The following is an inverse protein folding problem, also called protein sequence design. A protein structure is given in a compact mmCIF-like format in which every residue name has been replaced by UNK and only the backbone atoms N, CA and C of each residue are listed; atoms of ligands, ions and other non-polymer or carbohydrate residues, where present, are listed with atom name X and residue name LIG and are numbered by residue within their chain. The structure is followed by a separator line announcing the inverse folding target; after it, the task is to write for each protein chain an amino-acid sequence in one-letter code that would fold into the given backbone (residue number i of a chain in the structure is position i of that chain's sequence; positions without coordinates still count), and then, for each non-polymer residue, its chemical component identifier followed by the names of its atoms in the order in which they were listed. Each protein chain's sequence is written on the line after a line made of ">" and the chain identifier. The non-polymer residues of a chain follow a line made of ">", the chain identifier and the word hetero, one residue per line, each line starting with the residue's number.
data_IF_977090227031
#
_entry.id   IF_977090227031
#
_cell.length_a   1.000
_cell.length_b   1.000
_cell.length_c   1.000
_cell.angle_alpha   90.00
_cell.angle_beta   90.00
_cell.angle_gamma   90.00
#
_symmetry.space_group_name_H-M   'P 1'
#
loop_
_entity.id
_entity.type
_entity.pdbx_description
1 polymer ?
#
# COMPACT_ATOMS: atom_id res chain seq x y z
N UNK A 1 41.91 0.69 -49.94
CA UNK A 1 42.37 -0.25 -49.21
C UNK A 1 43.55 0.93 -48.17
N UNK A 2 42.46 0.94 -47.07
CA UNK A 2 43.39 1.78 -46.25
C UNK A 2 42.54 1.03 -44.53
N UNK A 3 43.13 0.90 -43.24
CA UNK A 3 43.03 0.44 -42.42
C UNK A 3 42.73 -1.19 -42.07
N UNK A 4 43.58 -1.47 -41.28
CA UNK A 4 43.98 -2.76 -40.41
C UNK A 4 45.07 -2.91 -40.04
N UNK A 5 45.24 -2.43 -38.10
CA UNK A 5 46.62 -3.03 -37.98
C UNK A 5 46.48 -2.26 -36.56
N UNK A 6 46.05 -2.84 -35.08
CA UNK A 6 46.87 -2.50 -34.39
C UNK A 6 45.59 -3.28 -32.96
N UNK A 7 45.61 -4.30 -33.06
CA UNK A 7 45.17 -5.56 -32.12
C UNK A 7 46.61 -5.84 -31.21
N UNK A 8 46.37 -5.17 -30.18
CA UNK A 8 47.63 -6.21 -29.21
C UNK A 8 47.30 -4.94 -27.73
N UNK A 9 47.03 -6.14 -26.89
CA UNK A 9 47.30 -5.73 -25.37
C UNK A 9 46.21 -5.26 -24.44
N UNK A 10 44.49 -5.47 -24.50
CA UNK A 10 44.19 -5.79 -22.95
C UNK A 10 43.10 -5.97 -22.83
N UNK A 11 43.26 -7.61 -23.29
CA UNK A 11 42.69 -8.77 -22.86
C UNK A 11 43.10 -9.66 -22.73
N UNK A 12 43.77 -9.99 -20.94
CA UNK A 12 44.16 -11.21 -20.90
C UNK A 12 44.22 -11.35 -19.21
N UNK A 13 43.47 -11.73 -18.36
CA UNK A 13 43.26 -11.80 -17.19
C UNK A 13 42.84 -10.45 -15.72
N UNK A 14 41.79 -10.65 -15.89
CA UNK A 14 41.01 -10.89 -14.45
C UNK A 14 41.76 -11.84 -13.96
N UNK A 15 41.42 -12.19 -12.38
CA UNK A 15 41.56 -13.44 -11.60
C UNK A 15 42.52 -13.48 -10.76
N UNK A 16 43.41 -12.73 -10.65
CA UNK A 16 44.17 -13.16 -9.08
C UNK A 16 44.12 -12.39 -8.29
N UNK A 17 42.76 -11.81 -7.55
CA UNK A 17 42.66 -12.73 -5.56
C UNK A 17 44.12 -11.55 -4.67
N UNK A 18 43.45 -10.64 -4.25
CA UNK A 18 43.12 -11.04 -2.47
C UNK A 18 44.24 -11.57 -1.94
N UNK A 19 45.16 -10.82 -1.58
CA UNK A 19 46.18 -11.02 -0.65
C UNK A 19 46.67 -9.85 -0.18
N UNK A 20 47.08 -9.19 1.05
CA UNK A 20 47.67 -7.93 1.63
C UNK A 20 47.30 -7.08 1.74
N UNK A 21 46.16 -7.05 2.02
CA UNK A 21 45.89 -6.79 3.62
C UNK A 21 46.99 -7.53 4.70
N UNK A 22 48.00 -6.42 5.25
CA UNK A 22 48.26 -6.43 6.10
C UNK A 22 50.03 -5.79 6.29
N UNK A 23 49.70 -4.77 7.17
CA UNK A 23 51.19 -4.31 7.84
C UNK A 23 52.14 -3.03 8.08
N UNK A 24 51.74 -2.06 7.66
CA UNK A 24 53.03 -1.26 8.38
C UNK A 24 54.00 -0.61 8.26
N UNK A 25 54.34 0.60 7.82
CA UNK A 25 55.14 1.50 8.98
C UNK A 25 54.64 3.12 9.24
N UNK A 26 54.70 2.99 9.90
CA UNK A 26 54.46 4.48 10.50
C UNK A 26 55.65 5.44 10.14
N UNK A 27 55.00 6.91 9.91
CA UNK A 27 55.91 7.71 10.46
C UNK A 27 54.65 9.18 10.86
N UNK A 28 54.12 9.60 12.24
CA UNK A 28 53.75 10.69 12.68
C UNK A 28 54.13 12.09 12.04
N UNK A 29 53.30 12.88 11.73
CA UNK A 29 53.28 14.29 11.83
C UNK A 29 51.99 14.69 12.05
N UNK A 30 51.86 15.40 13.48
CA UNK A 30 51.40 16.20 13.61
C UNK A 30 49.55 15.94 14.07
N UNK A 31 49.19 15.26 15.30
CA UNK A 31 47.77 15.11 14.94
C UNK A 31 47.35 16.81 15.57
N UNK A 32 46.89 17.34 14.98
CA UNK A 32 46.36 18.38 15.26
C UNK A 32 45.03 18.16 15.38
N UNK A 33 44.25 18.41 16.85
CA UNK A 33 43.02 18.12 17.35
C UNK A 33 42.11 18.64 17.02
N UNK A 34 42.55 19.51 15.84
CA UNK A 34 41.13 20.39 15.31
C UNK A 34 40.36 19.71 14.46
N UNK A 35 40.98 18.22 13.76
CA UNK A 35 40.33 17.69 12.60
C UNK A 35 39.49 16.64 13.11
N UNK A 36 39.53 15.74 14.25
CA UNK A 36 38.62 15.07 14.45
C UNK A 36 37.39 16.00 14.80
N UNK A 37 36.76 16.95 15.07
CA UNK A 37 35.85 17.37 15.00
C UNK A 37 35.05 17.68 13.35
N UNK A 38 35.61 17.83 12.43
CA UNK A 38 35.44 17.73 11.02
C UNK A 38 34.37 16.40 10.44
N UNK A 39 35.66 15.21 11.12
CA UNK A 39 35.73 13.72 10.39
C UNK A 39 34.28 13.24 11.31
N UNK A 40 34.32 13.75 12.86
CA UNK A 40 33.32 13.16 13.36
C UNK A 40 31.83 13.54 13.10
N UNK A 41 31.76 15.09 12.72
CA UNK A 41 30.29 15.57 12.06
C UNK A 41 30.34 15.47 10.84
N UNK A 42 31.36 14.83 10.22
CA UNK A 42 31.12 13.93 8.77
C UNK A 42 30.15 12.75 8.95
N UNK A 43 31.03 11.65 9.71
CA UNK A 43 30.55 10.59 10.19
C UNK A 43 28.94 10.63 10.74
N UNK A 44 29.10 11.59 11.81
CA UNK A 44 27.08 11.74 12.29
C UNK A 44 26.85 12.14 11.48
N UNK A 45 26.98 12.97 10.50
CA UNK A 45 25.85 13.51 9.26
C UNK A 45 25.27 12.52 8.20
N UNK A 46 26.88 11.70 8.34
CA UNK A 46 26.31 10.27 7.39
C UNK A 46 25.14 9.56 7.92
N UNK A 47 25.34 9.16 8.74
CA UNK A 47 24.67 8.21 10.03
C UNK A 47 23.39 8.99 9.91
N UNK A 48 23.17 10.21 10.27
CA UNK A 48 22.14 10.95 10.31
C UNK A 48 21.22 10.90 8.73
N UNK A 49 22.13 10.94 8.20
CA UNK A 49 21.20 10.89 6.69
C UNK A 49 20.65 9.86 6.61
N UNK A 50 21.76 8.67 6.43
CA UNK A 50 21.07 7.23 6.57
C UNK A 50 20.16 7.12 7.33
N UNK A 51 20.20 7.40 8.91
CA UNK A 51 18.81 7.17 9.23
C UNK A 51 17.64 7.48 9.26
N UNK A 52 17.56 8.62 8.50
CA UNK A 52 16.78 9.79 7.68
C UNK A 52 16.29 8.84 6.92
N UNK A 53 17.53 8.64 6.11
CA UNK A 53 16.43 7.78 5.00
C UNK A 53 16.02 6.59 5.11
N UNK A 54 16.52 5.93 6.03
CA UNK A 54 15.70 4.76 6.60
C UNK A 54 14.15 4.78 7.27
N UNK A 55 14.44 6.07 7.94
CA UNK A 55 12.71 6.54 8.33
C UNK A 55 11.90 6.38 7.31
N UNK A 56 12.27 7.24 6.58
CA UNK A 56 11.58 7.57 5.44
C UNK A 56 11.10 6.80 4.43
N UNK A 57 11.77 5.39 4.52
CA UNK A 57 11.72 4.26 3.61
C UNK A 57 10.68 3.39 4.48
N UNK A 58 10.77 3.29 5.95
CA UNK A 58 10.08 2.59 6.70
C UNK A 58 8.38 3.45 6.69
N UNK A 59 8.23 4.73 6.51
CA UNK A 59 6.98 5.51 6.55
C UNK A 59 6.13 4.88 4.89
N UNK A 60 7.03 5.10 4.50
CA UNK A 60 6.74 4.76 2.92
C UNK A 60 5.86 4.05 2.53
N UNK A 61 6.81 2.74 3.18
CA UNK A 61 5.94 0.95 3.24
C UNK A 61 5.44 0.89 4.09
N UNK A 62 5.13 1.50 5.08
CA UNK A 62 3.49 1.13 5.95
C UNK A 62 2.70 2.02 5.64
N UNK A 63 2.94 3.43 4.24
CA UNK A 63 1.52 4.11 4.08
C UNK A 63 1.21 3.07 2.48
N UNK A 64 2.10 2.36 1.93
CA UNK A 64 2.14 1.49 0.99
C UNK A 64 1.34 0.46 1.60
N UNK A 65 1.58 -0.09 2.67
CA UNK A 65 0.75 -1.22 3.35
C UNK A 65 -0.74 -1.04 3.65
N UNK A 66 -0.89 0.81 4.24
CA UNK A 66 -2.40 1.18 3.99
C UNK A 66 -2.99 1.23 3.06
N UNK A 67 -2.24 1.88 2.02
CA UNK A 67 -3.42 1.37 0.62
C UNK A 67 -3.52 0.30 -0.10
N UNK A 68 -2.69 -0.96 0.31
CA UNK A 68 -3.07 -1.79 -0.47
C UNK A 68 -3.89 -3.00 0.18
N UNK A 69 -4.03 -2.92 1.53
CA UNK A 69 -5.04 -3.04 2.70
C UNK A 69 -6.54 -2.61 2.75
N UNK A 70 -6.25 -1.34 2.55
CA UNK A 70 -7.58 -0.67 2.00
C UNK A 70 -8.02 -1.12 0.69
N UNK A 71 -7.25 -0.72 -0.56
CA UNK A 71 -7.89 -1.35 -1.71
C UNK A 71 -8.19 -2.80 -1.45
N UNK A 72 -7.48 -3.85 -1.06
CA UNK A 72 -8.13 -4.66 -0.84
C UNK A 72 -9.32 -5.09 -0.07
N UNK A 73 -9.38 -4.49 0.76
CA UNK A 73 -10.58 -4.62 1.21
C UNK A 73 -11.88 -4.05 0.80
N UNK A 74 -11.61 -2.69 0.08
CA UNK A 74 -12.89 -2.34 -0.82
C UNK A 74 -13.00 -2.75 -1.65
N UNK A 75 -12.25 -3.46 -2.79
CA UNK A 75 -12.41 -5.04 -3.44
C UNK A 75 -13.35 -6.18 -3.07
N UNK A 76 -12.72 -6.58 -1.94
CA UNK A 76 -13.65 -7.54 -0.82
C UNK A 76 -15.12 -6.99 -0.82
N UNK A 77 -15.13 -5.88 -0.13
CA UNK A 77 -16.82 -5.53 -0.03
C UNK A 77 -17.20 -5.23 -1.30
N UNK A 78 -17.08 -4.77 -2.76
CA UNK A 78 -17.54 -4.87 -3.76
C UNK A 78 -17.94 -6.35 -4.41
N UNK A 79 -17.06 -6.93 -4.07
CA UNK A 79 -17.02 -8.22 -4.13
C UNK A 79 -18.53 -8.91 -3.44
N UNK A 80 -18.63 -8.84 -2.35
CA UNK A 80 -19.64 -9.44 -1.38
C UNK A 80 -21.21 -8.92 -1.64
N UNK A 81 -20.98 -7.30 -1.91
CA UNK A 81 -21.88 -6.40 -2.81
C UNK A 81 -22.40 -6.91 -4.11
N UNK A 82 -21.36 -7.34 -4.81
CA UNK A 82 -22.12 -7.64 -6.19
C UNK A 82 -22.52 -9.21 -6.33
N UNK A 83 -22.14 -10.14 -5.21
CA UNK A 83 -22.93 -11.67 -4.76
C UNK A 83 -23.57 -11.34 -4.45
N UNK A 84 -23.89 -10.69 -3.56
CA UNK A 84 -25.39 -10.63 -2.50
C UNK A 84 -26.43 -9.92 -4.03
N UNK A 85 -26.00 -8.29 -4.80
CA UNK A 85 -26.66 -8.54 -5.88
C UNK A 85 -27.01 -9.18 -7.04
N UNK A 86 -25.94 -10.39 -7.28
CA UNK A 86 -26.02 -11.29 -7.92
C UNK A 86 -27.50 -12.35 -7.34
N UNK A 87 -27.30 -12.19 -5.94
CA UNK A 87 -28.27 -13.37 -5.53
C UNK A 87 -29.73 -12.87 -5.60
N UNK A 88 -29.80 -11.48 -5.79
CA UNK A 88 -31.19 -10.93 -5.65
C UNK A 88 -32.21 -10.53 -7.38
N UNK A 89 -31.17 -10.11 -7.89
CA UNK A 89 -31.46 -9.94 -9.01
C UNK A 89 -30.19 -10.41 -10.37
N UNK A 90 -30.24 -11.67 -10.50
CA UNK A 90 -29.13 -12.07 -11.54
C UNK A 90 -28.93 -11.99 -12.75
N UNK A 91 -30.03 -11.30 -13.28
CA UNK A 91 -30.22 -10.56 -14.88
C UNK A 91 -29.41 -9.08 -14.61
N UNK A 92 -29.44 -8.58 -14.02
CA UNK A 92 -29.12 -7.07 -13.59
C UNK A 92 -27.57 -7.28 -13.46
N UNK A 93 -27.02 -7.91 -12.76
CA UNK A 93 -25.63 -7.91 -12.37
C UNK A 93 -24.57 -8.97 -13.00
N UNK A 94 -25.22 -9.73 -14.16
CA UNK A 94 -24.33 -10.53 -15.10
C UNK A 94 -23.05 -10.20 -15.14
N UNK A 95 -22.84 -8.77 -15.43
CA UNK A 95 -21.59 -8.01 -15.92
C UNK A 95 -20.54 -7.23 -14.84
N UNK A 96 -21.77 -7.24 -13.31
CA UNK A 96 -20.40 -7.01 -12.78
C UNK A 96 -19.35 -7.54 -11.92
N UNK A 97 -18.73 -8.88 -12.52
CA UNK A 97 -17.57 -9.14 -12.26
C UNK A 97 -16.51 -8.64 -13.01
N UNK A 98 -16.90 -7.92 -14.89
CA UNK A 98 -15.93 -7.30 -15.40
C UNK A 98 -15.31 -5.93 -14.76
N UNK A 99 -16.81 -5.61 -14.23
CA UNK A 99 -16.17 -4.45 -13.22
C UNK A 99 -15.16 -4.17 -11.74
N UNK A 100 -15.09 -5.13 -11.47
CA UNK A 100 -14.02 -5.41 -10.51
C UNK A 100 -13.06 -6.10 -11.33
N UNK A 101 -12.43 -6.67 -12.30
CA UNK A 101 -11.63 -6.52 -13.02
C UNK A 101 -10.70 -5.66 -13.82
N UNK A 102 -11.92 -4.58 -14.10
CA UNK A 102 -11.54 -3.17 -15.02
C UNK A 102 -10.52 -2.20 -13.93
N UNK A 103 -10.82 -2.48 -12.08
CA UNK A 103 -10.08 -2.08 -11.33
C UNK A 103 -8.29 -1.93 -11.56
N UNK A 104 -7.92 -3.22 -11.98
CA UNK A 104 -6.38 -3.70 -12.26
C UNK A 104 -5.63 -2.90 -13.01
N UNK A 105 -6.61 -2.01 -14.05
CA UNK A 105 -5.63 -0.84 -14.90
C UNK A 105 -5.55 0.96 -14.13
N UNK A 106 -6.62 0.94 -13.00
CA UNK A 106 -6.17 1.86 -12.27
C UNK A 106 -4.86 1.38 -11.16
N UNK A 107 -4.00 2.57 -10.75
CA UNK A 107 -3.37 2.73 -9.49
C UNK A 107 -3.88 3.68 -8.58
N UNK A 108 -3.20 4.25 -7.85
CA UNK A 108 -3.15 4.88 -6.79
C UNK A 108 -4.20 5.50 -6.27
N UNK A 109 -4.72 7.00 -5.62
CA UNK A 109 -5.67 7.50 -5.85
C UNK A 109 -6.98 7.15 -6.75
N UNK A 110 -6.58 7.24 -8.12
CA UNK A 110 -7.75 6.81 -9.04
C UNK A 110 -8.22 5.44 -8.82
N UNK A 111 -7.37 4.33 -8.90
CA UNK A 111 -8.57 3.19 -7.84
C UNK A 111 -9.26 3.20 -7.11
N UNK A 112 -8.52 3.55 -5.97
CA UNK A 112 -9.31 3.94 -4.88
C UNK A 112 -10.81 4.78 -4.79
N UNK A 113 -10.77 6.14 -5.80
CA UNK A 113 -11.68 6.82 -6.36
C UNK A 113 -12.70 5.86 -7.09
N UNK A 114 -12.41 5.68 -7.97
CA UNK A 114 -13.20 4.25 -8.80
C UNK A 114 -14.06 2.97 -8.03
N UNK A 115 -13.34 2.65 -7.36
CA UNK A 115 -13.88 1.49 -6.19
C UNK A 115 -14.15 1.88 -5.02
N UNK A 116 -14.04 2.94 -4.53
CA UNK A 116 -15.08 3.88 -3.73
C UNK A 116 -17.04 4.13 -4.61
N UNK A 117 -16.54 4.70 -5.19
CA UNK A 117 -17.69 5.33 -6.05
C UNK A 117 -18.72 4.21 -6.55
N UNK A 118 -18.05 2.90 -7.43
CA UNK A 118 -18.83 2.26 -7.45
C UNK A 118 -18.89 0.87 -6.35
N UNK A 119 -18.75 1.32 -4.81
CA UNK A 119 -19.08 0.39 -4.17
C UNK A 119 -19.85 1.19 -3.28
N UNK A 120 -20.04 2.39 -3.57
CA UNK A 120 -21.44 3.49 -3.37
C UNK A 120 -22.45 3.28 -4.04
N UNK A 121 -22.47 2.83 -5.23
CA UNK A 121 -23.58 3.12 -6.67
C UNK A 121 -24.09 1.80 -6.00
N UNK A 122 -23.03 0.24 -5.60
CA UNK A 122 -23.96 -0.77 -5.06
C UNK A 122 -24.56 -0.63 -3.52
N UNK A 123 -24.11 -0.23 -2.55
CA UNK A 123 -24.57 0.40 -1.75
C UNK A 123 -26.35 1.01 -1.71
N UNK A 124 -26.36 1.93 -2.65
CA UNK A 124 -27.24 3.01 -2.57
C UNK A 124 -28.60 1.92 -3.53
N UNK A 125 -28.49 1.11 -4.47
CA UNK A 125 -28.81 -0.01 -4.66
C UNK A 125 -29.51 -1.02 -4.08
N UNK A 126 -28.55 -1.63 -3.07
CA UNK A 126 -29.32 -1.81 -2.12
C UNK A 126 -30.29 -1.33 -1.02
N UNK A 127 -29.59 -0.08 -1.10
CA UNK A 127 -30.37 0.39 -0.14
C UNK A 127 -32.38 0.83 -0.40
N UNK A 128 -32.38 0.73 0.63
CA UNK A 128 -34.18 0.56 0.77
C UNK A 128 -35.15 -0.96 0.59
N UNK A 129 -33.97 -2.01 0.06
CA UNK A 129 -34.15 -3.33 -0.21
C UNK A 129 -34.22 -3.97 1.35
N UNK A 130 -35.49 -5.19 1.74
CA UNK A 130 -35.33 -6.34 2.81
C UNK A 130 -34.66 -6.66 2.59
N UNK A 131 -33.01 -6.76 2.35
CA UNK A 131 -32.12 -7.87 1.82
C UNK A 131 -32.53 -9.36 3.24
N UNK A 132 -32.93 -9.00 4.47
CA UNK A 132 -33.08 -10.55 5.55
C UNK A 132 -34.32 -10.95 4.50
N UNK A 133 -35.62 -10.53 4.46
CA UNK A 133 -36.55 -11.09 3.96
C UNK A 133 -36.27 -11.92 2.53
N UNK A 134 -35.75 -11.25 1.78
CA UNK A 134 -35.46 -11.78 0.23
C UNK A 134 -34.20 -12.73 0.36
N UNK A 135 -33.39 -12.85 0.90
CA UNK A 135 -32.12 -13.73 0.90
C UNK A 135 -32.67 -14.45 2.52
N UNK A 136 -33.80 -14.85 3.19
CA UNK A 136 -34.43 -15.76 3.35
C UNK A 136 -35.25 -16.39 2.83
N UNK A 137 -35.68 -16.20 1.45
CA UNK A 137 -36.12 -16.85 0.60
C UNK A 137 -35.46 -18.06 -0.69
N UNK A 138 -33.98 -17.29 -0.92
CA UNK A 138 -32.99 -17.68 -1.62
C UNK A 138 -32.27 -18.14 -1.10
N UNK A 139 -31.83 -18.05 0.03
CA UNK A 139 -30.95 -19.17 0.84
C UNK A 139 -31.36 -20.25 1.76
N UNK A 140 -31.74 -21.38 0.90
CA UNK A 140 -32.76 -22.36 1.30
C UNK A 140 -32.14 -23.64 1.00
N UNK A 141 -30.97 -23.60 -0.08
CA UNK A 141 -30.70 -24.83 -0.53
C UNK A 141 -29.07 -24.79 0.19
N UNK A 142 -28.14 -26.16 0.21
CA UNK A 142 -27.04 -25.97 0.33
C UNK A 142 -26.18 -24.96 -0.33
N UNK A 143 -26.08 -25.02 -1.84
CA UNK A 143 -25.42 -24.09 -2.53
C UNK A 143 -26.03 -22.78 -2.61
N UNK A 144 -26.84 -22.36 -1.84
CA UNK A 144 -26.96 -21.45 -1.61
C UNK A 144 -26.60 -20.67 -0.24
N UNK A 145 -26.26 -21.58 0.66
CA UNK A 145 -25.69 -21.07 2.08
C UNK A 145 -24.38 -21.05 1.59
N UNK A 146 -23.46 -22.03 1.01
CA UNK A 146 -22.29 -21.95 0.43
C UNK A 146 -21.83 -20.39 0.19
N UNK A 147 -23.12 -20.15 -0.54
CA UNK A 147 -22.44 -18.46 -1.19
C UNK A 147 -22.70 -17.45 0.00
N UNK A 148 -24.01 -17.91 0.73
CA UNK A 148 -24.11 -17.26 1.99
C UNK A 148 -22.96 -16.66 2.47
N UNK A 149 -22.05 -17.87 2.75
CA UNK A 149 -20.80 -18.09 4.12
C UNK A 149 -19.43 -17.44 2.86
N UNK A 150 -19.40 -17.53 1.35
CA UNK A 150 -18.48 -16.50 0.91
C UNK A 150 -18.68 -15.39 1.13
N UNK A 151 -19.96 -14.48 0.91
CA UNK A 151 -20.06 -13.02 0.91
C UNK A 151 -20.23 -12.31 2.62
N UNK A 152 -20.39 -13.14 3.63
CA UNK A 152 -20.14 -13.09 4.99
C UNK A 152 -18.50 -13.46 4.82
N UNK A 153 -17.61 -14.06 4.75
CA UNK A 153 -16.46 -14.20 4.57
C UNK A 153 -15.66 -12.64 4.37
N UNK A 154 -16.30 -12.44 2.89
CA UNK A 154 -15.78 -11.48 2.13
C UNK A 154 -16.02 -9.65 2.85
N UNK A 155 -17.24 -9.90 3.36
CA UNK A 155 -18.07 -8.39 4.07
C UNK A 155 -17.24 -8.42 5.19
N UNK A 156 -16.59 -9.89 6.05
CA UNK A 156 -16.42 -9.70 7.28
C UNK A 156 -14.59 -9.51 7.54
N UNK A 157 -14.04 -10.06 6.70
CA UNK A 157 -12.88 -9.76 6.18
C UNK A 157 -12.54 -7.81 5.52
N UNK A 158 -13.20 -7.44 4.83
CA UNK A 158 -13.20 -6.41 4.51
C UNK A 158 -13.75 -5.08 5.90
N UNK A 159 -14.63 -5.54 6.27
CA UNK A 159 -14.88 -4.89 7.86
C UNK A 159 -13.38 -4.90 8.63
N UNK A 160 -12.81 -5.78 8.90
CA UNK A 160 -11.90 -6.59 9.56
C UNK A 160 -10.53 -5.26 8.98
N UNK A 161 -10.19 -5.85 7.99
CA UNK A 161 -8.71 -5.26 7.19
C UNK A 161 -9.39 -3.32 6.33
N UNK A 162 -10.21 -3.02 6.59
CA UNK A 162 -10.86 -2.01 6.14
C UNK A 162 -10.74 -0.86 7.57
N UNK A 163 -11.07 -1.34 8.85
CA UNK A 163 -11.05 -0.84 9.99
C UNK A 163 -9.41 -0.47 10.42
N UNK A 164 -8.21 -1.53 9.81
CA UNK A 164 -7.10 -1.56 10.73
C UNK A 164 -6.17 -0.38 9.70
N UNK A 165 -6.22 -0.53 8.25
CA UNK A 165 -6.16 0.71 7.74
C UNK A 165 -6.25 1.86 7.85
N UNK A 166 -7.75 2.36 7.70
CA UNK A 166 -8.39 3.52 8.40
C UNK A 166 -7.77 4.10 9.64
N UNK A 167 -7.47 3.20 10.77
CA UNK A 167 -6.81 3.30 11.87
C UNK A 167 -5.36 3.86 11.80
N UNK A 168 -4.94 3.31 11.29
CA UNK A 168 -3.15 3.61 10.24
C UNK A 168 -2.77 4.81 9.84
N UNK A 169 -4.15 5.06 9.02
CA UNK A 169 -4.09 5.81 8.13
C UNK A 169 -3.78 7.30 8.38
N UNK A 170 -4.50 7.40 9.69
CA UNK A 170 -5.05 8.38 10.73
C UNK A 170 -3.63 8.50 11.37
N UNK A 171 -2.60 7.80 11.63
CA UNK A 171 -1.56 7.59 12.56
C UNK A 171 -0.47 8.41 11.35
N UNK A 172 -0.37 7.28 10.42
CA UNK A 172 1.00 7.43 9.14
C UNK A 172 0.66 9.38 8.63
N UNK A 173 -0.31 9.92 8.58
CA UNK A 173 -1.15 10.98 7.95
C UNK A 173 -0.07 12.14 8.82
N UNK A 174 -0.38 12.05 10.43
CA UNK A 174 0.53 12.96 11.11
C UNK A 174 1.97 12.55 11.07
N UNK A 175 2.41 11.38 11.33
CA UNK A 175 3.71 11.00 11.45
C UNK A 175 4.44 11.31 10.18
N UNK A 176 3.87 11.40 8.75
CA UNK A 176 4.52 11.70 7.74
C UNK A 176 4.76 13.30 7.01
N UNK A 177 3.80 13.76 8.09
CA UNK A 177 3.61 14.87 8.00
C UNK A 177 4.44 15.97 8.67
N UNK A 178 4.82 15.56 10.14
CA UNK A 178 5.81 15.51 10.86
C UNK A 178 7.28 15.47 10.41
N UNK A 179 7.39 14.03 9.96
CA UNK A 179 8.54 13.51 8.77
C UNK A 179 9.24 14.62 8.01
N UNK A 180 8.11 15.15 6.99
CA UNK A 180 8.52 15.72 6.22
C UNK A 180 8.45 17.36 6.61
N UNK A 181 8.03 17.73 7.70
CA UNK A 181 7.98 19.21 8.03
C UNK A 181 9.47 19.48 8.81
N UNK A 182 10.48 18.44 8.85
CA UNK A 182 11.42 17.83 9.87
C UNK A 182 12.82 18.54 9.13
N UNK A 183 13.76 19.13 9.86
CA UNK A 183 14.89 19.53 8.86
C UNK A 183 15.26 18.80 8.13
N UNK A 184 15.67 17.40 9.01
CA UNK A 184 16.13 16.68 8.50
C UNK A 184 15.64 15.80 7.28
N UNK A 185 14.42 16.10 7.05
CA UNK A 185 13.65 15.40 5.85
C UNK A 185 14.63 15.85 4.22
N UNK A 186 15.24 17.33 4.24
CA UNK A 186 15.80 17.73 2.99
C UNK A 186 16.94 16.95 2.64
N UNK A 187 17.28 15.98 3.34
CA UNK A 187 18.96 15.05 2.64
C UNK A 187 17.88 14.21 2.05
N UNK A 188 16.97 14.03 2.13
CA UNK A 188 16.05 12.74 1.26
C UNK A 188 15.69 13.13 -0.15
N UNK A 189 16.24 11.88 -0.82
CA UNK A 189 15.52 12.32 -2.23
C UNK A 189 14.79 12.82 -3.05
N UNK A 190 14.24 13.33 -3.81
CA UNK A 190 13.24 13.86 -3.93
C UNK A 190 11.83 13.05 -4.72
N UNK A 191 12.57 11.81 -5.38
CA UNK A 191 11.73 10.80 -5.68
C UNK A 191 10.89 10.82 -3.98
N UNK A 192 11.37 10.55 -3.06
CA UNK A 192 10.90 9.89 -1.90
C UNK A 192 10.21 10.88 -1.32
N UNK A 193 10.47 11.96 -1.29
CA UNK A 193 10.17 13.46 -0.72
C UNK A 193 8.47 13.31 -1.60
N UNK A 194 8.87 13.05 -2.57
CA UNK A 194 7.14 13.20 -4.03
C UNK A 194 6.12 12.34 -2.99
N UNK A 195 6.94 10.94 -3.09
CA UNK A 195 6.12 10.10 -2.36
C UNK A 195 5.33 9.88 -1.30
N UNK A 196 6.16 10.05 -0.09
CA UNK A 196 5.52 10.79 1.52
C UNK A 196 4.66 11.40 1.07
N UNK A 197 4.75 12.71 -0.15
CA UNK A 197 4.05 13.99 -0.60
C UNK A 197 2.58 13.61 -1.20
N UNK A 198 2.84 12.50 -2.45
CA UNK A 198 1.56 12.20 -2.73
C UNK A 198 0.58 11.17 -1.83
N UNK A 199 1.47 10.18 -0.64
CA UNK A 199 0.66 9.68 0.38
C UNK A 199 -0.12 10.49 1.49
N UNK A 200 0.38 11.14 1.77
CA UNK A 200 -0.05 12.15 2.92
C UNK A 200 -0.91 13.66 2.00
N UNK A 201 -1.10 14.13 1.35
CA UNK A 201 -1.79 14.74 1.06
C UNK A 201 -3.16 14.79 -0.06
N UNK A 202 -2.68 12.82 -0.70
CA UNK A 202 -4.56 12.65 -1.07
C UNK A 202 -4.58 11.36 -1.01
N UNK A 203 -3.57 10.01 -0.81
CA UNK A 203 -4.14 9.34 -0.46
C UNK A 203 -4.61 8.62 1.16
N UNK A 204 -3.84 9.22 1.65
CA UNK A 204 -4.13 8.61 3.45
C UNK A 204 -5.03 9.58 3.90
N UNK A 205 -5.83 11.03 3.38
CA UNK A 205 -7.10 11.99 3.64
C UNK A 205 -8.23 10.98 2.85
N UNK A 206 -7.82 10.88 1.57
CA UNK A 206 -9.09 9.88 0.88
C UNK A 206 -9.63 8.75 1.62
N UNK A 207 -8.57 8.21 2.24
CA UNK A 207 -8.88 6.67 3.22
C UNK A 207 -9.40 7.14 4.30
N UNK A 208 -8.84 8.38 5.24
CA UNK A 208 -9.44 8.72 6.44
C UNK A 208 -11.07 9.12 6.58
N UNK A 209 -11.17 10.05 4.77
CA UNK A 209 -12.55 10.45 4.46
C UNK A 209 -13.31 9.50 4.85
N UNK A 210 -13.25 8.51 3.39
CA UNK A 210 -14.22 7.86 2.93
C UNK A 210 -14.18 6.59 3.69
N UNK A 211 -13.25 5.83 4.41
CA UNK A 211 -12.84 4.19 4.59
C UNK A 211 -13.89 4.06 5.74
N UNK A 212 -14.03 4.89 6.78
CA UNK A 212 -14.74 4.83 8.01
C UNK A 212 -16.70 4.39 7.92
N UNK A 213 -16.96 4.99 6.29
CA UNK A 213 -18.60 4.54 5.62
C UNK A 213 -18.28 3.35 4.72
N UNK A 214 -17.40 3.35 4.17
CA UNK A 214 -16.92 1.66 3.15
C UNK A 214 -16.61 0.39 4.75
N UNK A 215 -16.17 0.62 5.86
CA UNK A 215 -15.99 -0.12 7.02
C UNK A 215 -17.42 -0.43 7.57
N UNK A 216 -18.34 0.48 7.75
CA UNK A 216 -19.51 0.37 7.75
C UNK A 216 -20.61 -0.28 6.87
N UNK A 217 -20.42 -0.34 5.85
CA UNK A 217 -20.71 -0.71 4.84
C UNK A 217 -20.78 -2.49 4.75
N UNK A 218 -19.18 -2.81 4.71
CA UNK A 218 -18.61 -3.99 5.25
C UNK A 218 -19.19 -5.04 6.22
N UNK A 219 -19.62 -3.88 7.72
CA UNK A 219 -20.11 -4.79 8.81
C UNK A 219 -21.52 -4.50 8.64
N UNK A 220 -22.57 -3.56 7.81
CA UNK A 220 -23.90 -4.11 7.98
C UNK A 220 -23.80 -5.46 7.16
N UNK A 221 -23.68 -5.36 5.87
CA UNK A 221 -23.49 -6.22 4.97
C UNK A 221 -23.21 -7.70 5.19
N UNK A 222 -21.80 -7.99 6.61
CA UNK A 222 -21.44 -9.33 7.23
C UNK A 222 -22.61 -9.19 8.56
N UNK A 223 -23.07 -8.83 9.00
CA UNK A 223 -24.16 -8.58 9.80
C UNK A 223 -25.83 -9.43 9.33
N UNK A 224 -25.63 -9.00 7.87
CA UNK A 224 -27.26 -9.50 7.46
C UNK A 224 -26.77 -11.05 7.07
N UNK A 225 -25.29 -11.45 6.37
CA UNK A 225 -25.66 -12.69 6.04
C UNK A 225 -24.80 -13.90 7.08
N UNK A 226 -24.89 -13.18 8.45
CA UNK A 226 -24.63 -13.68 10.09
C UNK A 226 -25.78 -14.49 10.27
N UNK A 227 -26.97 -13.77 9.81
CA UNK A 227 -28.02 -14.64 10.55
C UNK A 227 -28.45 -15.72 9.34
N UNK A 228 -27.84 -16.21 8.91
CA UNK A 228 -27.45 -17.64 7.27
C UNK A 228 -26.81 -18.48 8.19
N UNK A 229 -25.87 -18.30 8.60
CA UNK A 229 -24.72 -18.93 9.31
C UNK A 229 -25.37 -20.00 10.85
#
# INVERSE_FOLDING_TARGET
>A
MRTYFSASKTLFISFIALSFLLVQISTAKAFSMNDLSSTAETAKTATDSAQTATDGATLLNRAKNVYSGFSDSTESLISAQTATMSLINPTQHAGAVEQISSFDSATGLTKLMEMNSYSQSLKSEMGGMDLTGRLKQLLNNPASLDKAKSIYTDASGAYSSGKQSVAEAKTLYTEIKQFMAAPSSKSLSSSMLSSLGDYSDKILPFIIENGPEQVKTAANLANVFKGFL
#
